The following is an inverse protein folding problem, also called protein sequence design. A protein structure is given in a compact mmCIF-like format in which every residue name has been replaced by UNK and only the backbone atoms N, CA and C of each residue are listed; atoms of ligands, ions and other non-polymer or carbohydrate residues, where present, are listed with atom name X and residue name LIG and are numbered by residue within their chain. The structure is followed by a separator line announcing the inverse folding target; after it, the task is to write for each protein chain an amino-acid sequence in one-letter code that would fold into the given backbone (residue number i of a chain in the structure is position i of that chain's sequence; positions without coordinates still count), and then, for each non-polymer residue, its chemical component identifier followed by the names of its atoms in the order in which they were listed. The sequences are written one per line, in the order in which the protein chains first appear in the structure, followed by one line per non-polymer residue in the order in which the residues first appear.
data_IF_899188375298
#
_entry.id   IF_899188375298
#
_cell.length_a   1.000
_cell.length_b   1.000
_cell.length_c   1.000
_cell.angle_alpha   90.00
_cell.angle_beta   90.00
_cell.angle_gamma   90.00
#
_symmetry.space_group_name_H-M   'P 1'
#
loop_
_entity.id
_entity.type
_entity.pdbx_description
1 polymer ?
#
# COMPACT_ATOMS: atom_id res chain seq x y z
N UNK A 1 8.18 -4.08 14.15
CA UNK A 1 7.42 -5.26 14.33
C UNK A 1 6.30 -5.67 14.53
N UNK A 2 5.98 -5.23 15.78
CA UNK A 2 4.48 -5.42 16.63
C UNK A 2 3.29 -4.94 15.47
N UNK A 3 3.75 -4.15 14.98
CA UNK A 3 2.45 -3.29 13.68
C UNK A 3 2.57 -4.32 12.65
N UNK A 4 3.21 -5.26 11.94
CA UNK A 4 3.55 -5.81 10.98
C UNK A 4 3.17 -7.40 11.12
N UNK A 5 3.02 -7.98 12.38
CA UNK A 5 2.87 -8.72 13.32
C UNK A 5 0.94 -9.18 13.35
N UNK A 6 0.97 -7.59 13.54
CA UNK A 6 -0.99 -7.82 14.18
C UNK A 6 -1.62 -7.49 12.71
N UNK A 7 -0.82 -6.55 11.70
CA UNK A 7 -1.26 -7.34 9.98
C UNK A 7 -1.37 -8.76 9.20
N UNK A 8 -0.33 -9.19 9.78
CA UNK A 8 -0.29 -10.39 9.68
C UNK A 8 -1.40 -11.58 10.67
N UNK A 9 -1.65 -11.08 11.61
CA UNK A 9 -2.25 -11.68 12.48
C UNK A 9 -3.83 -11.30 12.20
N UNK A 10 -4.13 -9.98 11.26
CA UNK A 10 -5.57 -9.94 10.99
C UNK A 10 -6.09 -10.32 9.34
N UNK A 11 -4.90 -10.54 8.64
CA UNK A 11 -4.30 -11.11 7.26
C UNK A 11 -4.74 -12.84 7.15
N UNK A 12 -4.33 -13.37 8.46
CA UNK A 12 -4.48 -14.87 8.34
C UNK A 12 -4.89 -15.78 9.62
N UNK A 13 -5.49 -14.84 10.47
CA UNK A 13 -6.38 -15.20 11.87
C UNK A 13 -7.34 -15.51 11.53
N UNK A 14 -7.92 -16.99 10.73
CA UNK A 14 -9.38 -17.00 10.26
C UNK A 14 -9.92 -17.94 11.29
N UNK A 15 -9.63 -18.48 12.27
CA UNK A 15 -9.78 -19.66 13.63
C UNK A 15 -10.03 -18.91 15.20
N UNK A 16 -9.17 -18.13 14.87
CA UNK A 16 -9.40 -17.22 16.39
C UNK A 16 -9.78 -15.91 16.80
N UNK A 17 -11.67 -15.52 16.67
CA UNK A 17 -12.13 -14.70 16.21
C UNK A 17 -11.59 -13.70 17.42
N UNK A 18 -10.66 -13.84 18.43
CA UNK A 18 -9.98 -12.75 19.21
C UNK A 18 -9.02 -12.42 19.02
N UNK A 19 -8.57 -13.11 18.38
CA UNK A 19 -6.26 -12.75 17.81
C UNK A 19 -7.25 -12.06 16.62
N UNK A 20 -7.63 -12.19 15.81
CA UNK A 20 -7.62 -11.35 14.44
C UNK A 20 -8.25 -9.80 15.04
N UNK A 21 -9.64 -10.05 15.62
CA UNK A 21 -10.53 -9.01 16.80
C UNK A 21 -8.98 -7.68 17.07
N UNK A 22 -7.81 -8.54 17.78
CA UNK A 22 -7.61 -7.62 18.86
C UNK A 22 -6.26 -7.60 17.52
N UNK A 23 -5.66 -8.02 16.38
CA UNK A 23 -5.12 -7.89 15.48
C UNK A 23 -5.65 -6.16 14.59
N UNK A 24 -6.83 -6.03 14.03
CA UNK A 24 -7.42 -5.18 13.39
C UNK A 24 -7.79 -4.22 14.34
N UNK A 25 -8.01 -4.48 15.24
CA UNK A 25 -7.71 -3.23 16.48
C UNK A 25 -6.44 -2.10 16.13
N UNK A 26 -5.12 -3.24 16.74
CA UNK A 26 -4.48 -2.83 16.55
C UNK A 26 -3.95 -2.03 15.24
N UNK A 27 -4.13 -2.60 14.39
CA UNK A 27 -3.44 -2.62 12.89
C UNK A 27 -4.52 -0.84 12.79
N UNK A 28 -5.91 -0.62 13.40
CA UNK A 28 -6.31 0.69 13.38
C UNK A 28 -6.08 1.55 13.89
N UNK A 29 -5.48 1.00 15.24
CA UNK A 29 -5.10 2.35 16.41
C UNK A 29 -4.07 2.84 15.46
N UNK A 30 -2.83 1.94 14.81
CA UNK A 30 -1.45 2.03 14.31
C UNK A 30 -1.63 2.94 13.35
N UNK A 31 -2.55 2.85 12.67
CA UNK A 31 -3.22 3.30 11.27
C UNK A 31 -3.52 4.84 11.43
N UNK A 32 -4.76 5.04 12.83
CA UNK A 32 -4.86 6.19 13.31
C UNK A 32 -3.71 7.18 13.85
N UNK A 33 -2.75 6.78 14.16
CA UNK A 33 -1.87 7.37 14.90
C UNK A 33 -1.01 7.86 13.81
N UNK A 34 -0.46 6.78 12.53
CA UNK A 34 0.25 7.63 11.55
C UNK A 34 -0.97 8.36 11.05
N UNK A 35 -2.16 8.65 10.70
CA UNK A 35 -3.14 9.66 9.83
C UNK A 35 -2.90 10.64 10.85
N UNK A 36 -2.60 11.11 12.18
CA UNK A 36 -2.66 11.81 13.23
C UNK A 36 -1.24 12.47 12.78
N UNK A 37 -0.59 11.75 13.07
CA UNK A 37 0.80 12.73 12.39
C UNK A 37 1.10 13.05 11.21
N UNK A 38 0.80 12.14 10.27
CA UNK A 38 0.89 12.67 8.41
C UNK A 38 0.02 14.18 8.90
N UNK A 39 -1.44 14.12 9.29
CA UNK A 39 -2.42 15.51 9.31
C UNK A 39 -1.58 16.76 10.29
N UNK A 40 -0.97 16.59 11.08
CA UNK A 40 0.27 17.84 11.43
C UNK A 40 1.06 18.24 10.38
N UNK A 41 1.92 16.80 9.62
CA UNK A 41 2.78 17.36 8.88
C UNK A 41 2.07 18.05 7.52
N UNK A 42 0.96 17.87 6.90
CA UNK A 42 0.36 17.79 6.01
C UNK A 42 -0.30 19.64 6.41
N UNK A 43 -0.47 20.04 7.39
CA UNK A 43 -0.59 21.54 7.74
C UNK A 43 0.38 22.37 8.04
N UNK A 44 1.63 21.71 7.96
CA UNK A 44 2.58 22.74 8.07
C UNK A 44 3.48 22.61 6.67
N UNK A 45 3.10 21.23 6.04
CA UNK A 45 3.67 20.74 4.20
C UNK A 45 3.01 21.44 3.04
N UNK A 46 1.91 21.23 3.41
CA UNK A 46 1.14 21.76 2.24
C UNK A 46 0.44 23.00 2.15
N UNK A 47 0.35 23.66 0.75
CA UNK A 47 0.74 24.75 0.76
C UNK A 47 -0.47 25.17 -0.65
N UNK A 48 -1.04 24.35 -1.34
CA UNK A 48 -2.17 24.84 -2.25
C UNK A 48 -3.29 23.55 -2.32
N UNK A 49 -4.30 23.95 -2.90
CA UNK A 49 -5.53 22.90 -3.48
C UNK A 49 -5.09 21.64 -4.13
N UNK A 50 -4.11 22.12 -4.31
CA UNK A 50 -3.88 20.95 -5.53
C UNK A 50 -2.94 19.65 -4.87
N UNK A 51 -2.25 20.21 -3.73
CA UNK A 51 -0.92 19.72 -3.08
C UNK A 51 -2.36 18.56 -1.72
N UNK A 52 -3.20 19.58 -1.17
CA UNK A 52 -4.29 18.82 -0.76
C UNK A 52 -5.59 17.78 -1.16
N UNK A 53 -5.55 18.32 -2.61
CA UNK A 53 -6.41 17.40 -3.11
C UNK A 53 -5.37 15.45 -3.37
N UNK A 54 -4.70 16.02 -3.65
CA UNK A 54 -3.35 15.08 -4.19
C UNK A 54 -2.68 14.05 -3.34
N UNK A 55 -2.39 14.36 -2.10
CA UNK A 55 -1.53 13.83 -0.98
C UNK A 55 -2.96 13.62 -0.31
N UNK A 56 -4.11 14.52 0.11
CA UNK A 56 -5.19 14.18 1.00
C UNK A 56 -5.45 12.78 0.36
N UNK A 57 -5.78 13.37 -0.87
CA UNK A 57 -6.22 11.95 -1.61
C UNK A 57 -5.69 10.63 -1.14
N UNK A 58 -4.31 10.52 -1.20
CA UNK A 58 -3.32 9.65 -0.99
C UNK A 58 -3.50 8.98 0.34
N UNK A 59 -3.50 9.99 1.35
CA UNK A 59 -3.67 9.75 3.05
C UNK A 59 -4.97 9.46 3.16
N UNK A 60 -6.22 9.60 2.25
CA UNK A 60 -7.79 9.05 2.69
C UNK A 60 -7.90 7.59 1.83
N UNK A 61 -6.35 7.40 0.88
CA UNK A 61 -6.95 6.05 0.46
C UNK A 61 -6.16 4.95 1.23
N UNK A 62 -5.21 5.46 2.11
CA UNK A 62 -4.21 5.08 2.90
C UNK A 62 -4.86 4.86 4.38
N UNK A 63 -6.00 5.75 4.48
CA UNK A 63 -6.52 5.85 5.73
C UNK A 63 -7.84 4.43 5.77
N UNK A 64 -8.69 4.26 3.94
CA UNK A 64 -9.17 3.12 3.99
C UNK A 64 -9.10 1.87 3.84
N UNK A 65 -7.30 1.68 4.14
CA UNK A 65 -6.62 0.16 3.62
C UNK A 65 -6.86 -0.70 5.26
N UNK A 66 -7.28 0.00 6.72
CA UNK A 66 -7.54 -0.69 7.66
C UNK A 66 -8.53 -1.40 7.75
N UNK A 67 -10.18 -0.50 7.12
CA UNK A 67 -11.02 -0.67 7.03
C UNK A 67 -11.51 -1.57 5.91
N UNK A 68 -10.97 -1.65 4.71
CA UNK A 68 -11.22 -2.61 4.08
C UNK A 68 -10.56 -4.22 4.52
N UNK A 69 -9.62 -4.28 5.13
CA UNK A 69 -8.24 -5.23 5.74
C UNK A 69 -9.51 -6.35 6.98
N UNK A 70 -10.13 -5.14 7.58
CA UNK A 70 -10.81 -5.90 8.40
C UNK A 70 -12.24 -6.33 8.11
N UNK A 71 -12.83 -5.99 6.67
CA UNK A 71 -13.71 -6.91 6.35
C UNK A 71 -13.12 -8.10 5.38
N UNK A 72 -12.01 -8.31 5.09
CA UNK A 72 -11.63 -9.36 4.17
C UNK A 72 -11.15 -10.40 4.98
N UNK A 73 -10.71 -11.51 4.23
CA UNK A 73 -11.14 -13.07 4.85
C UNK A 73 -10.07 -13.67 4.39
N UNK A 74 -8.87 -13.06 3.93
CA UNK A 74 -7.76 -14.10 3.02
C UNK A 74 -8.43 -14.61 1.65
N UNK A 75 -9.67 -14.13 0.71
CA UNK A 75 -9.85 -13.76 -0.18
C UNK A 75 -9.10 -13.70 -1.57
N UNK A 76 -8.95 -14.35 -2.51
CA UNK A 76 -7.00 -14.05 -3.39
C UNK A 76 -7.67 -12.14 -3.62
N UNK A 77 -6.66 -11.62 -3.49
CA UNK A 77 -7.00 -10.21 -4.21
C UNK A 77 -6.34 -10.00 -5.49
N UNK A 78 -7.63 -9.67 -6.66
CA UNK A 78 -7.58 -9.71 -7.74
C UNK A 78 -7.07 -8.16 -8.68
N UNK A 79 -6.03 -8.23 -9.50
CA UNK A 79 -5.44 -7.69 -10.38
C UNK A 79 -6.22 -6.03 -10.25
N UNK A 80 -5.40 -5.13 -10.42
CA UNK A 80 -6.54 -3.30 -10.34
C UNK A 80 -7.20 -3.43 -11.20
N UNK A 81 -6.86 -4.11 -12.75
CA UNK A 81 -7.75 -3.74 -13.78
C UNK A 81 -8.66 -4.86 -13.65
N UNK A 82 -8.61 -5.80 -12.99
CA UNK A 82 -10.28 -6.80 -12.71
C UNK A 82 -11.06 -6.07 -11.66
N UNK A 83 -9.94 -6.03 -10.48
CA UNK A 83 -10.46 -5.07 -9.54
C UNK A 83 -11.63 -4.10 -9.92
N UNK A 84 -11.15 -2.76 -10.76
CA UNK A 84 -12.15 -2.16 -11.15
C UNK A 84 -13.51 -2.47 -12.12
N UNK A 85 -13.29 -3.35 -12.82
CA UNK A 85 -14.32 -4.34 -13.58
C UNK A 85 -15.58 -4.38 -12.60
N UNK A 86 -14.94 -5.25 -11.47
CA UNK A 86 -15.92 -5.99 -10.51
C UNK A 86 -16.20 -4.41 -9.86
N UNK A 87 -16.23 -3.93 -9.66
CA UNK A 87 -16.78 -2.43 -8.86
C UNK A 87 -17.31 -1.61 -9.47
N UNK A 88 -17.15 -1.27 -10.95
CA UNK A 88 -17.79 -1.07 -12.10
C UNK A 88 -19.33 -1.69 -12.07
N UNK A 89 -19.20 -2.69 -12.09
CA UNK A 89 -20.61 -3.49 -12.66
C UNK A 89 -21.61 -3.62 -11.34
N UNK A 90 -21.44 -3.14 -10.39
CA UNK A 90 -22.65 -2.54 -8.73
C UNK A 90 -22.42 -4.28 -8.23
N UNK A 91 -21.51 -5.29 -7.95
CA UNK A 91 -20.72 -5.69 -7.34
C UNK A 91 -20.64 -4.99 -5.62
N UNK A 92 -20.17 -3.82 -5.94
CA UNK A 92 -19.51 -3.16 -5.35
C UNK A 92 -19.70 -2.74 -4.14
N UNK A 93 -20.32 -3.32 -3.12
CA UNK A 93 -20.31 -4.07 -2.17
C UNK A 93 -19.91 -5.00 -1.13
N UNK A 94 -20.11 -6.41 -2.00
CA UNK A 94 -19.91 -7.38 -1.75
C UNK A 94 -18.49 -7.88 -1.32
N UNK A 95 -17.86 -7.55 -2.99
CA UNK A 95 -16.20 -7.73 -3.00
C UNK A 95 -15.77 -7.12 -2.45
N UNK A 96 -15.02 -7.58 -1.09
CA UNK A 96 -13.98 -6.68 -0.13
C UNK A 96 -12.33 -7.13 -0.81
N UNK A 97 -12.30 -8.14 -1.60
CA UNK A 97 -11.14 -8.45 -2.23
C UNK A 97 -10.80 -7.31 -3.26
N UNK A 98 -11.96 -6.81 -4.16
CA UNK A 98 -12.22 -5.80 -4.98
C UNK A 98 -11.76 -4.69 -4.85
N UNK A 99 -11.91 -4.00 -4.01
CA UNK A 99 -11.81 -3.25 -2.69
C UNK A 99 -10.26 -2.96 -2.63
N UNK A 100 -9.57 -3.97 -1.95
CA UNK A 100 -8.10 -3.98 -1.52
C UNK A 100 -7.51 -4.14 -3.31
N UNK A 101 -7.84 -4.48 -3.93
CA UNK A 101 -7.15 -5.11 -5.24
C UNK A 101 -7.02 -3.25 -6.38
N UNK A 102 -8.25 -2.69 -5.50
CA UNK A 102 -8.26 -1.31 -6.44
C UNK A 102 -7.61 -0.15 -5.80
N UNK A 103 -7.57 -0.12 -4.42
CA UNK A 103 -6.40 0.63 -3.30
C UNK A 103 -5.28 -0.15 -3.75
N UNK A 104 -4.49 -1.11 -3.96
CA UNK A 104 -3.38 -1.28 -4.50
C UNK A 104 -3.11 -0.85 -5.39
N UNK A 105 -3.95 -0.85 -6.32
CA UNK A 105 -3.48 -0.17 -8.10
C UNK A 105 -3.21 1.26 -7.30
N UNK A 106 -4.33 2.07 -6.79
CA UNK A 106 -4.23 3.58 -6.56
C UNK A 106 -2.85 3.80 -6.17
N UNK A 107 -2.67 3.46 -5.21
CA UNK A 107 -1.16 3.19 -4.05
C UNK A 107 -0.01 3.09 -4.27
N UNK A 108 -0.35 2.06 -5.78
CA UNK A 108 1.44 1.57 -6.18
C UNK A 108 1.40 2.65 -7.13
N UNK A 109 0.16 3.30 -7.58
CA UNK A 109 0.75 4.13 -8.72
C UNK A 109 0.97 5.40 -8.02
N UNK A 110 0.19 6.04 -7.16
CA UNK A 110 0.60 7.20 -6.22
C UNK A 110 2.08 7.01 -5.96
N UNK A 111 2.54 6.18 -5.27
CA UNK A 111 3.80 5.68 -5.00
C UNK A 111 4.61 5.85 -6.24
N UNK A 112 4.58 5.45 -6.90
CA UNK A 112 5.69 5.11 -8.15
C UNK A 112 5.68 6.97 -8.65
N UNK A 113 4.62 7.33 -8.60
CA UNK A 113 4.63 8.92 -9.01
C UNK A 113 6.09 9.87 -7.95
N UNK A 114 5.68 9.58 -6.52
CA UNK A 114 6.53 9.79 -5.23
C UNK A 114 7.84 9.30 -5.55
N UNK A 115 8.11 8.29 -5.63
CA UNK A 115 9.27 7.72 -5.74
C UNK A 115 10.12 8.44 -7.03
N UNK A 116 9.60 8.58 -8.28
CA UNK A 116 10.11 9.13 -9.31
C UNK A 116 10.65 10.65 -9.24
N UNK A 117 9.46 11.43 -8.71
CA UNK A 117 9.63 12.69 -8.37
C UNK A 117 10.50 12.94 -7.36
N UNK A 118 10.64 12.19 -6.01
CA UNK A 118 11.99 12.22 -5.14
C UNK A 118 13.10 11.74 -5.81
N UNK A 119 13.30 11.42 -6.74
CA UNK A 119 14.71 10.82 -7.57
C UNK A 119 15.35 12.32 -8.67
N UNK A 120 14.35 12.48 -9.24
CA UNK A 120 14.54 12.99 -10.36
C UNK A 120 14.26 14.52 -10.56
N UNK A 121 13.52 14.87 -9.06
CA UNK A 121 13.25 16.83 -9.30
C UNK A 121 13.83 17.33 -7.56
N UNK A 122 14.93 17.66 -7.94
CA UNK A 122 15.53 18.43 -6.52
C UNK A 122 14.64 19.10 -5.39
N UNK A 123 13.29 19.61 -5.75
CA UNK A 123 12.45 20.22 -5.29
C UNK A 123 11.88 19.94 -4.32
N UNK A 124 11.63 18.40 -4.30
CA UNK A 124 11.21 17.15 -3.37
C UNK A 124 12.14 16.42 -2.82
N UNK A 125 12.99 17.16 -1.46
CA UNK A 125 13.74 16.61 -0.67
C UNK A 125 12.67 16.06 0.60
N UNK A 126 11.94 16.03 0.84
CA UNK A 126 10.85 15.31 1.92
C UNK A 126 10.67 14.15 1.75
N UNK A 127 11.14 12.84 2.82
CA UNK A 127 10.57 11.54 2.38
C UNK A 127 9.16 11.39 2.43
N UNK A 128 8.46 10.86 1.93
CA UNK A 128 7.16 10.74 2.36
C UNK A 128 6.24 9.44 3.02
N UNK A 129 7.48 9.46 4.18
CA UNK A 129 7.56 7.76 4.49
C UNK A 129 5.81 7.56 5.38
N UNK A 130 6.00 8.85 6.06
CA UNK A 130 4.39 9.00 7.19
C UNK A 130 2.92 8.52 5.60
N UNK A 131 3.27 8.85 4.83
CA UNK A 131 2.08 9.14 3.60
C UNK A 131 1.75 7.42 3.36
N UNK A 132 2.83 6.86 3.05
CA UNK A 132 2.65 5.62 2.67
C UNK A 132 3.61 4.47 3.07
N UNK A 133 3.24 4.57 4.76
CA UNK A 133 3.62 3.57 5.37
C UNK A 133 2.37 2.56 6.29
N UNK A 134 1.44 3.45 5.96
CA UNK A 134 0.24 2.22 6.29
C UNK A 134 -0.19 1.36 5.21
N UNK A 135 0.02 2.03 3.64
CA UNK A 135 -0.18 1.63 2.75
C UNK A 135 1.06 0.26 2.50
N UNK A 136 2.27 0.68 2.49
CA UNK A 136 3.30 0.07 2.66
C UNK A 136 3.05 -1.49 3.59
N UNK A 137 2.82 -1.47 4.67
CA UNK A 137 2.70 -2.35 5.83
C UNK A 137 1.36 -3.29 5.34
N UNK A 138 0.64 -2.55 5.06
CA UNK A 138 -0.85 -3.54 4.62
C UNK A 138 -0.68 -4.39 3.46
N UNK A 139 -0.58 -3.35 2.46
CA UNK A 139 -0.23 -3.82 1.04
C UNK A 139 0.72 -5.23 0.89
N UNK A 140 2.17 -4.80 1.62
CA UNK A 140 3.78 -5.92 1.67
C UNK A 140 2.94 -6.78 2.79
N UNK A 141 1.84 -7.36 3.69
CA UNK A 141 1.14 -8.16 3.82
C UNK A 141 -0.27 -8.84 3.05
N UNK A 142 -1.10 -8.05 2.40
CA UNK A 142 -1.95 -8.87 1.54
C UNK A 142 -1.92 -8.87 0.21
N UNK A 143 -0.52 -8.01 -0.20
CA UNK A 143 -0.18 -8.59 -1.35
C UNK A 143 0.15 -10.01 -1.66
N UNK A 144 1.05 -10.91 -0.85
CA UNK A 144 1.04 -11.96 -0.59
C UNK A 144 -0.28 -12.81 -1.37
N UNK A 145 -1.58 -12.49 -0.90
CA UNK A 145 -2.85 -13.27 -1.54
C UNK A 145 -3.16 -13.05 -2.40
N UNK A 146 -2.77 -12.31 -3.40
CA UNK A 146 -3.04 -11.91 -4.93
C UNK A 146 -3.50 -13.58 -5.80
N UNK A 147 -4.57 -13.26 -6.35
CA UNK A 147 -4.89 -13.83 -7.55
C UNK A 147 -4.28 -13.57 -9.17
N UNK A 148 -3.54 -12.37 -9.02
CA UNK A 148 -2.94 -11.78 -10.28
C UNK A 148 -1.99 -10.90 -10.66
N UNK A 149 -1.73 -10.31 -11.53
CA UNK A 149 -0.60 -9.73 -11.78
C UNK A 149 -0.44 -9.02 -13.03
N UNK A 150 -0.67 -7.79 -13.43
CA UNK A 150 -0.31 -7.42 -14.95
C UNK A 150 0.65 -6.67 -14.79
N UNK A 151 0.91 -6.02 -16.23
CA UNK A 151 2.17 -5.64 -16.96
C UNK A 151 2.34 -3.99 -16.27
N UNK A 152 1.13 -3.44 -16.00
CA UNK A 152 1.27 -2.32 -15.77
C UNK A 152 1.56 -2.38 -14.03
N UNK A 153 1.10 -2.96 -13.12
CA UNK A 153 1.57 -3.29 -11.66
C UNK A 153 2.91 -3.50 -11.40
N UNK A 154 3.12 -4.49 -12.30
CA UNK A 154 4.94 -4.96 -12.54
C UNK A 154 6.19 -3.37 -12.98
N UNK A 155 5.36 -2.70 -14.14
CA UNK A 155 6.18 -1.49 -14.47
C UNK A 155 6.04 -0.34 -12.91
N UNK A 156 4.79 -0.23 -12.33
CA UNK A 156 4.58 0.51 -11.47
C UNK A 156 5.47 -0.29 -10.24
N UNK A 157 5.92 -0.93 -9.55
CA UNK A 157 6.29 -1.88 -8.70
C UNK A 157 8.11 -1.29 -9.27
N UNK A 158 8.55 -1.76 -10.34
CA UNK A 158 10.10 -1.24 -10.91
C UNK A 158 10.22 0.37 -10.61
N UNK A 159 9.23 1.20 -10.92
CA UNK A 159 9.59 2.55 -10.95
C UNK A 159 9.77 2.63 -9.41
N UNK A 160 8.99 2.39 -8.82
CA UNK A 160 8.95 2.10 -7.25
C UNK A 160 10.41 1.96 -6.85
N UNK A 161 10.99 0.38 -7.05
CA UNK A 161 12.11 -0.30 -6.75
C UNK A 161 13.21 0.70 -6.96
N UNK A 162 13.52 1.42 -8.32
CA UNK A 162 14.39 1.90 -8.86
C UNK A 162 14.07 3.17 -7.98
N UNK A 163 13.48 3.80 -8.32
CA UNK A 163 13.52 5.39 -7.66
C UNK A 163 13.58 5.48 -6.15
N UNK A 164 13.21 4.57 -5.29
CA UNK A 164 13.84 4.47 -3.77
C UNK A 164 15.05 3.72 -3.58
N UNK A 165 15.65 3.08 -4.51
CA UNK A 165 16.94 2.26 -4.83
C UNK A 165 17.78 3.96 -4.71
N UNK A 166 17.73 4.43 -5.81
CA UNK A 166 18.11 5.29 -6.63
C UNK A 166 18.15 6.57 -5.24
N UNK A 167 17.36 6.97 -5.12
CA UNK A 167 17.45 8.13 -3.84
C UNK A 167 17.94 7.83 -2.47
N UNK A 168 18.35 6.69 -2.36
CA UNK A 168 18.76 5.93 -0.97
C UNK A 168 20.31 5.96 -1.46
N UNK A 169 20.90 5.37 -2.76
CA UNK A 169 22.26 5.66 -3.03
C UNK A 169 22.62 7.23 -2.99
N UNK A 170 22.01 7.62 -3.00
CA UNK A 170 22.49 9.49 -2.91
C UNK A 170 22.61 9.87 -1.05
N UNK A 171 22.29 9.14 -0.33
CA UNK A 171 22.56 9.64 0.94
C UNK A 171 22.30 8.26 1.70
N UNK A 172 23.17 7.11 1.89
CA UNK A 172 22.71 6.08 2.40
C UNK A 172 22.56 5.56 4.01
N UNK A 173 23.45 6.66 4.76
CA UNK A 173 23.10 7.18 6.06
C UNK A 173 22.36 7.55 6.53
N UNK A 174 21.40 8.16 5.88
CA UNK A 174 20.04 9.23 6.28
C UNK A 174 18.94 7.93 6.36
N UNK A 175 18.69 8.22 7.89
CA UNK A 175 17.77 7.27 8.64
C UNK A 175 16.35 7.64 7.76
N UNK A 176 15.41 8.50 7.08
CA UNK A 176 15.20 8.85 6.60
C UNK A 176 14.76 8.28 5.13
N UNK A 177 15.85 7.96 4.51
CA UNK A 177 16.31 7.88 2.95
C UNK A 177 15.91 5.73 3.29
N UNK A 178 16.19 5.57 4.45
CA UNK A 178 16.24 4.16 4.81
C UNK A 178 14.65 3.83 4.80
N UNK A 179 14.15 4.79 5.57
CA UNK A 179 12.49 3.96 5.86
C UNK A 179 12.42 4.07 4.57
N UNK A 180 12.07 5.00 3.99
CA UNK A 180 11.38 5.58 2.40
C UNK A 180 12.31 4.28 1.37
N UNK A 181 13.27 3.53 1.70
CA UNK A 181 13.84 2.66 0.72
C UNK A 181 12.73 1.04 0.99
N UNK A 182 12.62 1.42 2.78
CA UNK A 182 11.83 -0.06 3.16
C UNK A 182 10.22 -0.36 2.96
N UNK A 183 9.60 1.33 3.33
CA UNK A 183 8.66 1.46 2.74
C UNK A 183 8.20 1.11 1.03
N UNK A 184 9.24 1.63 0.10
CA UNK A 184 8.76 1.10 -1.29
C UNK A 184 9.35 -0.23 -1.33
N UNK A 185 10.39 -1.13 -0.64
CA UNK A 185 10.53 -2.36 -0.66
C UNK A 185 9.35 -3.24 -0.14
N UNK A 186 8.82 -2.56 0.27
CA UNK A 186 7.46 -3.56 1.22
C UNK A 186 6.10 -3.31 0.06
N UNK A 187 6.48 -2.41 -0.76
CA UNK A 187 5.06 -1.99 -1.47
C UNK A 187 5.29 -2.94 -3.06
N UNK A 188 6.60 -3.05 -3.64
CA UNK A 188 7.22 -3.57 -4.59
C UNK A 188 7.44 -4.87 -4.57
N UNK A 189 7.88 -5.56 -3.50
CA UNK A 189 8.27 -7.21 -3.44
C UNK A 189 6.85 -8.06 -3.77
N UNK A 190 6.13 -7.80 -2.95
CA UNK A 190 4.55 -8.66 -3.22
C UNK A 190 4.45 -8.37 -4.78
N UNK A 191 4.23 -7.77 -5.41
CA UNK A 191 4.06 -7.60 -6.65
C UNK A 191 5.27 -8.13 -7.83
N UNK A 192 6.49 -8.27 -7.26
CA UNK A 192 7.59 -8.52 -8.51
C UNK A 192 7.85 -10.28 -8.45
N UNK A 193 7.82 -10.28 -6.94
CA UNK A 193 7.92 -11.69 -6.36
C UNK A 193 6.81 -12.72 -6.49
N UNK A 194 5.72 -12.65 -5.95
CA UNK A 194 4.58 -13.62 -6.27
C UNK A 194 4.34 -14.01 -7.68
N UNK A 195 4.35 -15.04 -8.09
CA UNK A 195 4.05 -15.80 -9.28
C UNK A 195 2.76 -15.71 -9.67
N UNK A 196 1.85 -14.86 -10.49
CA UNK A 196 0.29 -15.69 -10.51
C UNK A 196 0.14 -17.23 -11.11
N UNK A 197 -0.68 -17.90 -10.08
CA UNK A 197 -1.03 -19.06 -10.07
C UNK A 197 -0.91 -19.22 -11.91
N UNK A 198 -0.38 -20.40 -12.54
CA UNK A 198 -0.81 -20.47 -13.84
C UNK A 198 -1.93 -21.53 -13.81
N UNK A 199 -2.95 -21.04 -13.75
CA UNK A 199 -3.58 -22.70 -13.99
C UNK A 199 -3.08 -23.37 -14.91
N UNK A 200 -2.74 -24.93 -14.39
CA UNK A 200 -2.20 -25.83 -14.74
C UNK A 200 -3.27 -26.77 -15.15
N UNK A 201 -3.92 -26.17 -16.10
CA UNK A 201 -5.00 -26.46 -16.65
C UNK A 201 -5.78 -26.63 -18.15
N UNK A 202 -4.56 -26.53 -18.56
CA UNK A 202 -5.22 -27.41 -20.41
C UNK A 202 -4.20 -28.70 -20.33
N UNK A 203 -5.36 -29.57 -19.98
CA UNK A 203 -5.63 -30.41 -20.30
C UNK A 203 -6.31 -30.81 -21.54
#
# INVERSE_FOLDING_TARGET
MGGVLAFLLAATGRRTRCLRASAIAAAGALGGMVAVLHWEHAHLAYRDALEWSLLGGVAVLGALLPLTLARWYGEPVPETGLAARILRRGERLRSKAASLGMLRGLLLFAAAVAALLLWVDPRYRDFPTLLYLVPAVVLGVVGWWRSGTTRAEITLALVILIGVVARWSSEPANPQAIAWLLTGLALALPVLLVRPHQYEQRE
#
